data_IF_585700847765
#
_entry.id   IF_585700847765
#
_cell.length_a   1.000
_cell.length_b   1.000
_cell.length_c   1.000
_cell.angle_alpha   90.00
_cell.angle_beta   90.00
_cell.angle_gamma   90.00
#
_symmetry.space_group_name_H-M   'P 1'
#
loop_
_entity.id
_entity.type
_entity.pdbx_description
1 polymer ?
#
# COMPACT_ATOMS: atom_id res chain seq x y z
N UNK A 1 -3.89 8.98 18.95
CA UNK A 1 -4.00 8.48 20.00
C UNK A 1 -4.27 6.77 19.27
N UNK A 2 -2.99 5.93 19.51
CA UNK A 2 -2.91 4.86 18.87
C UNK A 2 -2.61 3.57 20.05
N UNK A 3 -3.57 2.85 19.42
CA UNK A 3 -3.61 1.01 20.14
C UNK A 3 -3.31 -0.18 19.19
N UNK A 4 -2.42 -0.87 19.17
CA UNK A 4 -2.89 -2.40 18.49
C UNK A 4 -2.92 -3.06 19.76
N UNK A 5 -3.78 -3.92 19.37
CA UNK A 5 -4.29 -5.13 20.23
C UNK A 5 -3.60 -6.30 19.88
N UNK A 6 -2.83 -7.55 21.19
CA UNK A 6 -2.41 -9.02 20.54
C UNK A 6 -3.45 -9.61 19.91
N UNK A 7 -2.84 -10.21 18.68
CA UNK A 7 -4.03 -11.59 18.08
C UNK A 7 -3.72 -12.73 18.99
N UNK A 8 -5.16 -13.34 19.14
CA UNK A 8 -5.72 -14.16 19.99
C UNK A 8 -4.89 -15.57 19.42
N UNK A 9 -4.09 -16.02 18.47
CA UNK A 9 -3.07 -16.92 18.16
C UNK A 9 -1.60 -17.00 18.74
N UNK A 10 -1.47 -15.57 19.34
CA UNK A 10 -0.08 -15.19 19.43
C UNK A 10 0.57 -15.11 20.85
N UNK A 11 1.20 -15.57 21.54
CA UNK A 11 1.36 -14.81 22.59
C UNK A 11 3.08 -13.97 22.91
N UNK A 12 2.94 -12.65 22.76
CA UNK A 12 3.99 -12.01 22.95
C UNK A 12 4.83 -11.71 24.20
N UNK A 13 6.22 -12.21 24.24
CA UNK A 13 6.57 -11.58 25.87
C UNK A 13 7.51 -10.64 25.61
N UNK A 14 8.03 -10.49 26.62
CA UNK A 14 9.38 -9.10 26.30
C UNK A 14 10.45 -9.82 26.62
N UNK A 15 10.70 -10.84 26.49
CA UNK A 15 11.76 -12.17 26.64
C UNK A 15 12.06 -12.11 24.48
N UNK A 16 10.95 -12.42 24.13
CA UNK A 16 10.89 -12.88 22.63
C UNK A 16 10.88 -11.43 22.26
N UNK A 17 10.74 -9.85 22.43
CA UNK A 17 10.80 -8.95 21.78
C UNK A 17 12.47 -8.86 22.01
N UNK A 18 12.92 -8.78 23.09
CA UNK A 18 14.53 -8.93 23.36
C UNK A 18 15.28 -10.27 22.05
N UNK A 19 15.06 -10.71 22.32
CA UNK A 19 15.79 -12.28 21.68
C UNK A 19 15.24 -12.25 20.21
N UNK A 20 14.28 -11.48 19.93
CA UNK A 20 14.26 -11.54 18.54
C UNK A 20 14.44 -10.15 17.56
N UNK A 21 14.18 -8.96 18.34
CA UNK A 21 14.32 -7.60 17.65
C UNK A 21 15.81 -7.00 18.56
N UNK A 22 16.85 -7.90 19.04
CA UNK A 22 18.22 -7.12 19.75
C UNK A 22 17.98 -6.58 20.77
N UNK A 23 16.79 -6.08 21.68
CA UNK A 23 16.86 -5.19 23.10
C UNK A 23 16.96 -5.67 23.87
N UNK A 24 17.54 -4.83 24.81
CA UNK A 24 17.98 -5.40 25.99
C UNK A 24 16.92 -5.19 26.89
N UNK A 25 16.96 -6.04 28.14
CA UNK A 25 15.38 -5.63 28.75
C UNK A 25 16.07 -5.39 30.50
N UNK A 26 15.50 -4.86 30.93
CA UNK A 26 15.92 -4.21 31.90
C UNK A 26 14.34 -4.24 33.15
N UNK A 27 14.29 -5.25 34.47
CA UNK A 27 15.20 -6.12 35.01
C UNK A 27 15.20 -7.44 34.09
N UNK A 28 16.40 -7.99 33.64
CA UNK A 28 16.07 -9.24 32.76
C UNK A 28 15.60 -10.77 33.23
N UNK A 29 14.91 -10.43 34.64
CA UNK A 29 13.79 -11.53 35.34
C UNK A 29 12.34 -11.30 34.73
N UNK A 30 12.39 -10.21 33.89
CA UNK A 30 10.46 -9.65 33.78
C UNK A 30 10.59 -10.15 32.41
N UNK A 31 11.17 -11.42 31.83
CA UNK A 31 11.52 -12.03 30.51
C UNK A 31 9.89 -12.65 29.99
N UNK A 32 9.33 -13.73 31.09
CA UNK A 32 8.47 -14.13 30.99
C UNK A 32 7.22 -13.15 31.22
N UNK A 33 7.66 -11.59 30.74
CA UNK A 33 6.27 -10.91 31.33
C UNK A 33 5.44 -10.85 29.49
N UNK A 34 3.89 -10.78 29.78
CA UNK A 34 3.44 -10.99 28.00
C UNK A 34 2.59 -9.55 28.22
N UNK A 35 2.79 -8.99 26.88
CA UNK A 35 2.41 -7.53 26.66
C UNK A 35 1.43 -8.35 25.07
N UNK A 36 -0.10 -7.71 25.76
CA UNK A 36 -1.12 -7.61 24.61
C UNK A 36 -1.78 -6.61 23.88
N UNK A 37 -0.77 -5.42 24.01
CA UNK A 37 -1.31 -4.43 23.45
C UNK A 37 0.01 -3.30 23.42
N UNK A 38 0.24 -2.36 22.33
CA UNK A 38 0.91 -1.24 22.03
C UNK A 38 0.17 -0.30 21.90
N UNK A 39 0.41 0.99 22.91
CA UNK A 39 0.38 2.09 22.74
C UNK A 39 1.44 3.48 22.30
N UNK A 40 1.47 4.36 21.99
CA UNK A 40 2.41 5.47 21.16
C UNK A 40 2.13 6.64 22.26
N UNK A 41 0.52 6.56 22.92
CA UNK A 41 0.29 8.00 23.65
C UNK A 41 0.15 7.28 24.57
N UNK A 42 0.25 8.03 25.82
CA UNK A 42 -0.06 8.26 27.21
C UNK A 42 -1.49 7.79 27.26
N UNK A 43 -2.43 8.45 26.92
CA UNK A 43 -3.57 8.14 26.64
C UNK A 43 -4.46 6.64 26.37
N UNK A 44 -3.61 6.75 25.17
CA UNK A 44 -4.48 5.44 25.08
C UNK A 44 -3.82 4.14 25.61
N UNK A 45 -2.49 3.89 26.15
CA UNK A 45 -1.95 3.24 27.24
C UNK A 45 -3.20 2.18 28.21
N UNK A 46 -3.35 0.89 28.35
CA UNK A 46 -4.82 -0.07 28.57
C UNK A 46 -3.14 -1.32 29.21
N UNK A 47 -4.44 -1.78 30.50
CA UNK A 47 -3.58 -2.92 31.07
C UNK A 47 -2.84 -4.04 30.45
N UNK A 48 -2.07 -4.41 30.42
CA UNK A 48 -1.00 -5.24 29.66
C UNK A 48 -0.48 -5.37 28.32
N UNK A 49 -0.34 -3.48 28.35
CA UNK A 49 0.45 -2.75 27.33
C UNK A 49 1.82 -2.63 27.42
N UNK A 50 2.59 -2.62 25.98
CA UNK A 50 3.74 -2.13 25.79
C UNK A 50 3.54 -0.51 25.18
N UNK A 51 4.27 0.79 26.21
CA UNK A 51 4.10 1.84 25.98
C UNK A 51 5.51 2.28 25.41
N UNK A 52 4.77 2.60 23.76
CA UNK A 52 6.13 2.74 22.80
C UNK A 52 6.41 4.37 22.50
N UNK A 53 6.55 4.97 23.13
CA UNK A 53 6.54 6.72 22.89
C UNK A 53 6.54 7.49 21.68
N UNK A 54 6.35 7.87 21.34
CA UNK A 54 6.40 8.68 20.15
C UNK A 54 7.40 9.84 20.01
N UNK A 55 7.50 10.44 21.64
CA UNK A 55 7.97 11.55 21.90
C UNK A 55 9.27 11.04 23.11
N UNK A 56 10.27 11.84 23.66
CA UNK A 56 10.92 12.29 24.62
C UNK A 56 10.13 11.51 25.96
N UNK A 57 10.62 10.62 26.60
CA UNK A 57 9.97 10.34 27.94
C UNK A 57 10.73 10.46 29.22
N UNK A 58 9.97 10.93 30.09
CA UNK A 58 10.52 11.58 31.29
C UNK A 58 10.35 10.46 32.29
N UNK A 59 10.71 10.55 33.59
CA UNK A 59 10.16 9.83 34.64
C UNK A 59 8.47 9.91 34.99
N UNK A 60 7.98 10.40 34.87
CA UNK A 60 6.63 11.38 34.88
C UNK A 60 6.10 10.53 34.05
N UNK A 61 5.89 10.53 33.00
CA UNK A 61 5.64 9.91 31.74
C UNK A 61 5.69 8.55 32.25
N UNK A 62 6.93 7.86 32.76
CA UNK A 62 7.11 6.77 32.87
C UNK A 62 5.92 6.04 34.26
N UNK A 63 5.77 6.83 35.21
CA UNK A 63 5.51 6.83 35.77
C UNK A 63 3.50 6.65 35.95
N UNK A 64 3.45 7.37 35.34
CA UNK A 64 1.99 7.67 34.41
C UNK A 64 1.10 6.25 33.46
N UNK A 65 2.31 5.82 32.65
CA UNK A 65 2.05 4.70 32.17
C UNK A 65 2.09 3.60 32.30
N UNK A 66 3.39 3.52 33.59
CA UNK A 66 2.53 2.27 34.77
C UNK A 66 1.20 2.57 35.50
N UNK A 67 1.28 3.16 35.62
CA UNK A 67 -0.52 3.82 36.43
C UNK A 67 -1.22 3.55 35.35
N UNK A 68 -1.47 3.41 34.42
CA UNK A 68 -2.54 3.35 33.00
C UNK A 68 -2.11 1.95 33.09
N UNK A 69 -1.60 0.98 33.63
CA UNK A 69 -1.50 -0.73 33.66
C UNK A 69 -0.18 -0.96 32.20
N UNK A 70 0.34 -0.17 31.86
CA UNK A 70 2.04 -0.36 31.00
C UNK A 70 2.60 -1.70 31.94
N UNK A 71 2.74 -2.65 31.29
CA UNK A 71 3.95 -3.52 31.55
C UNK A 71 5.20 -3.84 31.51
N UNK A 72 5.83 -2.90 30.53
CA UNK A 72 6.60 -2.10 29.84
C UNK A 72 6.73 -0.98 29.28
N UNK A 73 7.77 -0.64 28.80
CA UNK A 73 8.21 0.63 27.93
C UNK A 73 9.04 0.29 27.22
N UNK A 74 9.07 0.43 25.93
CA UNK A 74 10.27 0.33 24.77
C UNK A 74 10.55 2.03 24.65
N UNK A 75 11.74 1.98 24.61
CA UNK A 75 12.84 3.13 24.11
C UNK A 75 14.26 3.04 23.44
N UNK A 76 14.73 4.12 23.30
CA UNK A 76 15.75 4.17 22.30
C UNK A 76 17.52 3.56 23.27
N UNK A 77 18.44 3.41 22.57
CA UNK A 77 19.12 2.72 23.69
C UNK A 77 19.89 3.75 24.11
N UNK A 78 20.62 3.88 25.39
CA UNK A 78 21.14 4.85 25.85
C UNK A 78 20.58 6.17 26.71
N UNK A 79 18.97 5.59 26.54
CA UNK A 79 18.22 6.71 27.13
C UNK A 79 17.68 5.97 28.25
N UNK A 80 18.10 4.76 28.18
CA UNK A 80 18.04 4.54 30.26
C UNK A 80 17.76 5.40 31.61
N UNK A 81 17.25 6.01 32.21
CA UNK A 81 17.07 7.01 33.10
C UNK A 81 18.57 6.19 33.78
N UNK A 82 19.02 7.44 34.04
CA UNK A 82 20.22 6.73 35.49
C UNK A 82 19.97 6.73 36.49
N UNK A 83 19.05 6.21 36.94
CA UNK A 83 18.11 5.87 38.28
C UNK A 83 17.57 4.14 37.72
N UNK A 84 17.56 4.03 36.68
CA UNK A 84 16.79 2.23 36.33
C UNK A 84 17.88 1.45 36.95
N UNK A 85 19.18 1.73 36.38
CA UNK A 85 19.96 0.44 36.84
C UNK A 85 19.69 0.18 38.69
N UNK A 86 19.98 -0.97 38.86
CA UNK A 86 20.17 -1.71 39.79
C UNK A 86 20.55 -1.23 41.02
N UNK A 87 21.72 0.06 40.95
CA UNK A 87 21.80 0.34 42.20
C UNK A 87 21.50 1.73 42.84
N UNK A 88 20.71 1.98 41.97
CA UNK A 88 19.43 3.51 42.49
C UNK A 88 18.88 3.15 44.01
N UNK A 89 19.06 1.96 44.87
CA UNK A 89 18.74 1.74 46.20
C UNK A 89 18.96 2.26 47.08
N UNK A 90 20.01 3.34 47.11
CA UNK A 90 20.95 4.33 47.69
C UNK A 90 20.63 5.73 48.14
N UNK A 91 20.17 6.21 47.03
CA UNK A 91 19.73 7.67 47.40
C UNK A 91 18.52 8.11 48.48
N UNK A 92 18.64 8.36 49.60
CA UNK A 92 17.84 8.89 50.59
C UNK A 92 16.56 10.56 49.64
N UNK A 93 15.82 10.44 49.69
CA UNK A 93 14.77 11.91 49.05
C UNK A 93 15.48 12.79 50.48
N UNK A 94 14.93 14.06 50.11
CA UNK A 94 15.51 15.27 50.82
C UNK A 94 14.22 15.06 52.23
N UNK A 95 13.35 13.76 52.59
CA UNK A 95 12.44 13.54 53.55
C UNK A 95 12.65 12.13 53.60
N UNK A 96 14.07 11.36 53.57
CA UNK A 96 14.29 10.49 54.14
C UNK A 96 13.74 8.99 53.32
N UNK A 97 13.20 9.34 52.72
CA UNK A 97 11.85 8.30 52.01
C UNK A 97 13.07 7.58 50.35
N UNK A 98 12.92 6.44 50.39
CA UNK A 98 13.66 5.92 49.47
C UNK A 98 13.24 6.53 48.06
N UNK A 99 14.04 6.92 47.22
CA UNK A 99 13.82 7.42 45.68
C UNK A 99 13.25 5.96 44.58
N UNK A 100 11.84 6.42 44.75
CA UNK A 100 10.79 6.01 44.03
C UNK A 100 11.41 5.27 42.54
N UNK A 101 12.25 4.74 42.18
CA UNK A 101 12.75 4.17 41.04
C UNK A 101 11.60 3.52 40.12
N UNK A 102 11.22 4.22 39.15
CA UNK A 102 9.88 3.54 38.10
C UNK A 102 10.30 2.11 38.21
N UNK A 103 9.37 1.14 38.70
CA UNK A 103 9.13 -0.27 38.66
C UNK A 103 8.07 -0.82 37.47
N UNK A 104 8.95 -0.28 36.20
CA UNK A 104 8.07 -0.62 35.30
C UNK A 104 9.01 -1.39 33.92
N UNK A 105 9.80 -2.49 33.74
CA UNK A 105 10.61 -3.51 33.12
C UNK A 105 10.31 -1.80 31.62
N UNK A 106 11.95 -2.48 31.10
CA UNK A 106 12.59 -1.35 29.92
C UNK A 106 12.68 -2.03 28.79
N UNK A 107 12.51 -1.98 27.46
CA UNK A 107 13.26 -2.47 26.88
C UNK A 107 14.07 -1.80 25.51
N UNK A 108 15.00 -1.69 25.43
CA UNK A 108 15.72 -0.30 25.30
C UNK A 108 16.94 -1.28 23.86
N UNK A 109 16.68 -0.34 22.85
CA UNK A 109 17.58 -0.59 21.77
C UNK A 109 17.15 0.37 20.82
N UNK A 110 18.00 0.44 19.16
CA UNK A 110 18.12 0.91 18.21
C UNK A 110 16.79 0.88 17.26
N UNK A 111 15.88 1.95 17.98
CA UNK A 111 14.13 1.90 17.61
C UNK A 111 13.92 2.87 16.77
N UNK A 112 14.26 2.31 15.32
CA UNK A 112 13.74 2.81 13.98
C UNK A 112 12.02 2.38 13.65
N UNK A 113 11.49 3.60 12.94
CA UNK A 113 10.17 3.26 12.44
C UNK A 113 9.42 1.45 12.14
N UNK A 114 10.47 1.17 11.57
CA UNK A 114 10.70 -0.32 10.86
C UNK A 114 10.49 -1.00 11.89
N UNK A 115 11.27 -0.95 12.81
CA UNK A 115 11.48 -2.20 13.66
C UNK A 115 10.25 -1.75 14.85
N UNK A 116 9.66 -0.86 14.86
CA UNK A 116 7.93 -0.27 15.65
C UNK A 116 6.79 -1.05 14.87
N UNK A 117 7.23 -0.75 13.68
CA UNK A 117 5.83 -1.37 12.84
C UNK A 117 5.88 -3.23 12.33
N UNK A 118 7.75 -3.59 12.69
CA UNK A 118 7.76 -5.07 12.52
C UNK A 118 7.06 -5.75 14.33
N UNK A 119 7.59 -4.85 15.14
CA UNK A 119 6.66 -5.24 16.49
C UNK A 119 5.45 -5.03 16.52
N UNK A 120 4.95 -4.19 16.28
CA UNK A 120 3.43 -4.03 16.17
C UNK A 120 2.13 -4.81 14.86
N UNK A 121 3.11 -5.46 14.40
CA UNK A 121 2.85 -6.47 12.96
C UNK A 121 2.80 -7.35 13.82
N UNK A 122 4.20 -7.94 14.17
CA UNK A 122 3.75 -9.04 14.90
C UNK A 122 2.97 -8.87 15.83
N UNK A 123 3.19 -8.15 17.04
CA UNK A 123 2.12 -8.11 18.36
C UNK A 123 0.29 -8.69 17.44
N UNK A 124 0.14 -7.39 16.49
CA UNK A 124 -0.92 -7.96 15.67
C UNK A 124 -1.21 -9.49 15.00
N UNK A 125 -0.60 -9.73 14.79
CA UNK A 125 0.24 -11.18 14.27
C UNK A 125 -0.29 -10.70 12.68
N UNK A 126 0.53 -10.34 12.29
CA UNK A 126 0.66 -9.63 10.92
C UNK A 126 -0.41 -9.44 10.17
N UNK A 127 -1.39 -8.50 10.43
CA UNK A 127 -2.86 -8.97 9.83
C UNK A 127 -2.73 -8.58 7.90
N UNK A 128 -1.98 -7.44 7.80
CA UNK A 128 -1.45 -7.48 6.25
C UNK A 128 -1.81 -8.79 5.40
N UNK A 129 -0.89 -9.78 6.21
CA UNK A 129 -0.92 -11.42 5.58
C UNK A 129 -2.22 -11.85 4.60
N UNK A 130 -3.42 -11.15 5.85
CA UNK A 130 -4.40 -11.88 5.56
C UNK A 130 -5.66 -10.68 4.35
N UNK A 131 -4.98 -10.38 3.93
CA UNK A 131 -4.98 -8.99 3.15
C UNK A 131 -4.38 -8.83 2.24
N UNK A 132 -5.59 -8.27 0.53
CA UNK A 132 -4.60 -8.10 -0.60
C UNK A 132 -4.68 -6.18 -0.36
N UNK A 133 -3.49 -5.47 -0.22
CA UNK A 133 -3.14 -4.74 0.03
C UNK A 133 -2.93 -3.89 -1.40
N UNK A 134 -3.78 -3.04 -1.52
CA UNK A 134 -3.53 -1.76 -2.82
C UNK A 134 -3.08 -0.58 -1.99
N UNK A 135 -2.12 0.30 -3.02
CA UNK A 135 -1.88 1.31 -2.40
C UNK A 135 -2.10 2.15 -3.65
N UNK A 136 -2.41 3.36 -3.41
CA UNK A 136 -2.53 4.74 -4.55
C UNK A 136 -1.54 5.57 -4.30
N UNK A 137 -1.71 6.27 -5.43
CA UNK A 137 -0.76 7.56 -5.40
C UNK A 137 -1.27 8.50 -6.07
N UNK A 138 -1.06 9.66 -6.51
CA UNK A 138 -1.04 11.17 -7.44
C UNK A 138 -0.66 12.00 -6.97
N UNK A 139 -0.09 13.07 -7.60
CA UNK A 139 0.25 14.31 -7.28
C UNK A 139 -0.36 15.07 -6.53
N UNK A 140 -1.99 15.23 -6.86
CA UNK A 140 -3.03 15.63 -6.06
C UNK A 140 -3.38 14.76 -4.89
N UNK A 141 -3.49 15.35 -3.93
CA UNK A 141 -4.28 14.88 -2.34
C UNK A 141 -5.55 14.11 -2.43
N UNK A 142 -6.38 15.17 -3.45
CA UNK A 142 -8.22 14.87 -3.50
C UNK A 142 -8.06 13.97 -4.60
N UNK A 143 -7.06 14.30 -5.76
CA UNK A 143 -7.15 12.87 -6.92
C UNK A 143 -6.74 11.34 -6.09
N UNK A 144 -5.70 11.32 -5.03
CA UNK A 144 -5.45 10.08 -4.84
C UNK A 144 -6.51 9.71 -3.97
N UNK A 145 -7.05 10.19 -3.37
CA UNK A 145 -8.23 10.28 -2.37
C UNK A 145 -9.46 9.13 -3.45
N UNK A 146 -9.75 10.18 -4.10
CA UNK A 146 -10.90 9.89 -5.47
C UNK A 146 -10.25 8.42 -5.75
N UNK A 147 -9.04 8.11 -6.17
CA UNK A 147 -8.34 7.07 -7.13
C UNK A 147 -8.40 6.26 -5.63
N UNK A 148 -8.39 6.39 -4.84
CA UNK A 148 -8.50 4.54 -3.62
C UNK A 148 -9.88 4.51 -3.57
N UNK A 149 -10.84 5.69 -3.73
CA UNK A 149 -12.18 5.25 -3.31
C UNK A 149 -12.87 4.60 -4.44
N UNK A 150 -12.46 5.21 -5.66
CA UNK A 150 -12.95 4.05 -7.26
C UNK A 150 -12.12 2.96 -7.07
N UNK A 151 -11.09 2.68 -6.51
CA UNK A 151 -10.72 1.39 -6.36
C UNK A 151 -11.02 0.69 -5.72
N UNK A 152 -11.54 1.05 -4.50
CA UNK A 152 -12.03 0.09 -3.36
C UNK A 152 -13.70 0.21 -4.01
N UNK A 153 -14.22 0.75 -4.65
CA UNK A 153 -15.47 0.76 -4.70
C UNK A 153 -15.97 -0.48 -6.32
N UNK A 154 -15.07 -0.08 -7.35
CA UNK A 154 -14.62 -0.87 -8.02
C UNK A 154 -13.93 -2.48 -7.82
N UNK A 155 -13.39 -2.95 -6.72
CA UNK A 155 -13.19 -3.78 -5.96
C UNK A 155 -14.28 -4.73 -5.23
N UNK A 156 -15.13 -3.86 -5.14
CA UNK A 156 -16.32 -4.35 -4.48
C UNK A 156 -17.19 -4.92 -5.51
N UNK A 157 -17.64 -4.10 -6.54
CA UNK A 157 -18.37 -4.84 -7.70
C UNK A 157 -17.81 -5.98 -7.63
N UNK A 158 -16.50 -6.22 -7.88
CA UNK A 158 -16.13 -7.66 -8.33
C UNK A 158 -16.12 -8.74 -7.44
N UNK A 159 -17.34 -7.99 -6.28
CA UNK A 159 -17.48 -9.00 -5.24
C UNK A 159 -16.29 -9.55 -4.20
N UNK A 160 -15.41 -8.47 -4.51
CA UNK A 160 -14.66 -8.72 -2.36
C UNK A 160 -15.21 -7.87 -1.81
N UNK A 161 -14.92 -8.06 -0.62
CA UNK A 161 -15.07 -7.27 0.52
C UNK A 161 -13.98 -6.46 1.19
N UNK A 162 -14.30 -5.47 0.59
CA UNK A 162 -12.88 -4.15 0.61
C UNK A 162 -13.12 -3.08 1.94
N UNK A 163 -11.66 -2.91 2.36
CA UNK A 163 -11.68 -2.07 3.40
C UNK A 163 -10.89 -0.87 2.70
N UNK A 164 -11.14 0.22 2.94
CA UNK A 164 -10.93 1.73 2.10
C UNK A 164 -10.08 2.60 3.40
N UNK A 165 -8.91 3.35 3.22
CA UNK A 165 -8.48 4.35 4.49
C UNK A 165 -7.90 5.20 3.40
N UNK A 166 -8.26 6.67 3.76
CA UNK A 166 -8.40 7.85 3.39
C UNK A 166 -9.42 9.11 3.99
N UNK A 167 -8.26 10.46 4.25
CA UNK A 167 -8.97 11.19 4.91
C UNK A 167 -9.94 11.53 4.63
N UNK A 168 -10.66 11.49 3.88
CA UNK A 168 -11.83 12.12 2.96
C UNK A 168 -12.59 11.08 3.55
N UNK A 169 -12.50 9.65 4.41
CA UNK A 169 -13.46 8.79 5.27
C UNK A 169 -13.26 7.21 4.93
N UNK A 170 -12.75 6.53 6.33
CA UNK A 170 -12.12 5.32 6.23
C UNK A 170 -13.50 4.41 6.08
N UNK A 171 -13.51 3.10 5.53
CA UNK A 171 -14.20 2.02 5.91
C UNK A 171 -13.90 0.93 6.01
N UNK A 172 -14.44 -0.21 6.37
CA UNK A 172 -14.14 -1.77 6.49
C UNK A 172 -15.11 -2.24 6.00
N UNK A 173 -15.41 -2.44 5.16
CA UNK A 173 -16.59 -2.64 4.19
C UNK A 173 -17.67 -1.74 3.94
N UNK A 174 -18.93 -1.54 4.23
CA UNK A 174 -20.10 -0.29 4.54
C UNK A 174 -19.98 -0.09 5.81
N UNK A 175 -19.02 0.01 7.02
CA UNK A 175 -19.03 0.33 8.17
C UNK A 175 -18.04 1.46 7.79
N UNK A 176 -18.23 2.56 8.19
CA UNK A 176 -17.16 3.76 8.91
C UNK A 176 -16.63 3.51 9.91
N UNK A 177 -15.11 4.01 9.32
CA UNK A 177 -14.16 4.07 10.85
C UNK A 177 -14.08 5.38 11.65
N UNK A 178 -14.18 5.58 12.42
CA UNK A 178 -14.03 6.73 13.57
C UNK A 178 -12.52 6.86 13.48
N UNK A 179 -11.54 7.42 12.85
CA UNK A 179 -10.20 7.43 12.72
C UNK A 179 -9.83 8.75 12.62
N UNK A 180 -8.93 9.14 13.69
CA UNK A 180 -8.38 10.51 13.37
C UNK A 180 -6.65 10.51 12.58
N UNK A 181 -6.71 11.59 11.98
CA UNK A 181 -6.16 12.02 11.05
C UNK A 181 -4.74 12.46 10.69
N UNK A 182 -3.67 12.58 10.48
CA UNK A 182 -3.11 11.49 9.83
C UNK A 182 -2.79 10.27 10.48
N UNK A 183 -2.98 8.88 10.10
CA UNK A 183 -2.94 7.73 10.37
C UNK A 183 -1.05 7.48 10.96
N UNK A 184 -0.60 6.84 12.02
CA UNK A 184 0.29 5.96 12.17
C UNK A 184 0.68 4.44 12.02
N UNK A 185 1.85 4.17 12.59
CA UNK A 185 2.09 3.26 12.10
C UNK A 185 1.06 2.02 13.45
N UNK A 186 0.98 2.58 14.55
CA UNK A 186 0.23 1.56 15.34
C UNK A 186 -1.47 1.78 14.74
N UNK A 187 -1.66 2.96 14.55
CA UNK A 187 -3.26 3.25 13.54
C UNK A 187 -3.13 2.03 12.37
N UNK A 188 -2.26 1.88 11.67
CA UNK A 188 -2.50 1.60 10.63
C UNK A 188 -2.44 -0.42 11.21
N UNK A 189 -1.65 -0.71 11.83
CA UNK A 189 -2.06 -2.66 12.11
C UNK A 189 -3.57 -2.90 13.14
N UNK A 190 -3.73 -1.45 13.56
CA UNK A 190 -5.10 -1.73 14.20
C UNK A 190 -6.35 -1.39 13.51
N UNK A 191 -5.92 -0.81 12.34
CA UNK A 191 -7.26 -1.04 11.33
C UNK A 191 -6.96 -1.89 10.48
N UNK A 192 -5.97 -2.97 10.17
CA UNK A 192 -5.81 -3.84 9.41
C UNK A 192 -6.32 -4.45 10.15
N UNK A 193 -6.40 -4.80 11.52
CA UNK A 193 -6.86 -6.37 12.27
C UNK A 193 -8.59 -5.87 12.41
N UNK A 194 -8.52 -4.95 12.28
CA UNK A 194 -10.72 -4.20 12.20
C UNK A 194 -11.03 -4.84 11.34
N UNK A 195 -10.00 -4.69 9.57
CA UNK A 195 -10.63 -5.33 8.49
C UNK A 195 -10.83 -6.48 8.41
N UNK A 196 -9.54 -7.44 8.72
CA UNK A 196 -9.56 -9.00 9.28
C UNK A 196 -10.67 -9.48 10.03
N UNK A 197 -10.77 -8.54 10.84
CA UNK A 197 -12.09 -9.15 11.71
C UNK A 197 -13.55 -8.83 11.18
N UNK A 198 -13.40 -7.84 10.59
CA UNK A 198 -15.00 -7.84 9.81
C UNK A 198 -14.81 -8.70 8.69
N UNK A 199 -13.60 -9.81 8.27
CA UNK A 199 -13.91 -10.24 6.89
C UNK A 199 -13.67 -9.61 5.85
N UNK A 200 -12.84 -8.54 5.99
CA UNK A 200 -12.17 -7.82 4.50
C UNK A 200 -11.31 -9.04 4.07
N UNK A 201 -10.72 -9.07 2.61
CA UNK A 201 -10.11 -9.66 1.81
C UNK A 201 -9.48 -8.76 1.22
N UNK A 202 -9.76 -7.56 1.06
CA UNK A 202 -8.90 -6.58 0.40
C UNK A 202 -8.87 -5.07 1.31
N UNK A 203 -7.71 -4.36 1.19
CA UNK A 203 -7.93 -3.03 1.74
C UNK A 203 -6.93 -1.75 0.52
N UNK A 204 -7.60 -1.28 0.89
CA UNK A 204 -6.91 0.33 -0.34
C UNK A 204 -6.63 1.40 0.21
N UNK A 205 -5.33 2.01 -0.04
CA UNK A 205 -4.68 2.80 1.17
C UNK A 205 -4.46 4.06 0.15
N UNK A 206 -4.99 5.19 0.61
CA UNK A 206 -4.17 6.51 -0.37
C UNK A 206 -3.30 6.86 0.31
N UNK A 207 -2.35 6.90 -0.56
CA UNK A 207 -1.17 7.67 -0.13
C UNK A 207 -0.91 8.92 -0.32
N UNK A 208 -1.13 9.68 0.76
CA UNK A 208 -1.07 10.99 1.14
C UNK A 208 -0.83 11.41 2.13
N UNK A 209 -0.22 12.73 2.31
CA UNK A 209 0.07 12.98 3.81
C UNK A 209 -0.98 13.53 4.56
N UNK A 210 -1.84 13.73 4.03
CA UNK A 210 -3.98 13.72 4.65
C UNK A 210 -3.97 12.65 5.77
N UNK A 211 -3.65 11.46 4.59
CA UNK A 211 -4.16 10.58 5.24
C UNK A 211 -3.24 9.65 6.36
N UNK A 212 -1.85 9.23 5.90
CA UNK A 212 -0.73 8.86 6.35
C UNK A 212 -0.02 9.78 7.10
N UNK A 213 1.02 9.27 8.03
CA UNK A 213 1.96 9.67 8.68
C UNK A 213 2.89 8.99 7.51
N UNK A 214 4.65 9.84 7.99
CA UNK A 214 5.48 9.27 7.16
C UNK A 214 5.70 7.72 7.91
N UNK A 215 6.26 6.74 7.06
CA UNK A 215 6.64 5.76 7.71
C UNK A 215 4.82 5.09 8.36
N UNK A 216 3.79 5.28 8.29
CA UNK A 216 2.86 4.59 8.67
C UNK A 216 2.64 3.37 8.54
N UNK A 217 3.03 2.59 7.09
CA UNK A 217 2.82 1.36 6.41
C UNK A 217 4.14 0.64 7.23
N UNK A 218 5.19 1.06 7.83
CA UNK A 218 6.30 0.04 8.34
C UNK A 218 5.45 -1.29 9.04
N UNK A 219 6.26 -2.04 8.48
CA UNK A 219 5.77 -3.98 8.59
C UNK A 219 4.34 -4.39 8.04
N UNK A 220 4.09 -3.42 6.84
CA UNK A 220 3.19 -3.88 5.93
C UNK A 220 3.56 -4.19 4.85
N UNK A 221 2.96 -5.09 3.93
CA UNK A 221 3.94 -5.65 2.84
C UNK A 221 2.30 -5.19 1.69
N UNK A 222 2.70 -4.14 0.29
CA UNK A 222 2.01 -3.86 -0.50
C UNK A 222 1.94 -4.67 -1.36
N UNK A 223 0.92 -5.28 -2.17
CA UNK A 223 0.70 -5.97 -3.32
C UNK A 223 0.47 -5.73 -4.59
N UNK A 224 -0.28 -4.44 -4.76
CA UNK A 224 -0.49 -3.64 -5.77
C UNK A 224 -0.47 -2.15 -5.32
N UNK A 225 0.52 -1.44 -6.29
CA UNK A 225 0.58 0.04 -6.10
C UNK A 225 0.02 0.69 -7.41
N UNK A 226 -0.61 1.44 -7.31
CA UNK A 226 -1.31 1.82 -8.81
C UNK A 226 -0.97 3.78 -8.24
N UNK A 227 -0.18 3.83 -9.60
CA UNK A 227 0.27 5.22 -10.09
C UNK A 227 -0.50 5.83 -11.04
N UNK A 228 -1.22 7.13 -10.92
CA UNK A 228 -1.48 8.01 -11.94
C UNK A 228 -0.89 9.31 -11.73
N UNK A 229 -0.14 9.79 -12.33
CA UNK A 229 0.44 11.20 -12.64
C UNK A 229 0.11 11.84 -13.62
N UNK A 230 -0.07 13.54 -13.35
CA UNK A 230 -0.18 14.22 -14.57
C UNK A 230 0.44 14.41 -15.56
N UNK A 231 1.83 14.14 -15.78
CA UNK A 231 2.63 13.80 -16.56
C UNK A 231 2.76 12.43 -17.37
N UNK A 232 1.79 11.25 -17.24
CA UNK A 232 1.00 10.32 -18.15
C UNK A 232 -0.16 10.65 -18.86
N UNK A 233 -0.75 12.47 -18.27
CA UNK A 233 -1.87 12.70 -19.44
C UNK A 233 -1.58 13.39 -20.42
N UNK A 234 -0.67 13.72 -20.33
CA UNK A 234 -0.07 14.44 -21.94
C UNK A 234 0.93 13.61 -23.23
N UNK A 235 1.21 12.05 -22.66
CA UNK A 235 1.63 10.83 -23.33
C UNK A 235 0.17 10.58 -24.08
N UNK A 236 -0.91 10.36 -23.84
CA UNK A 236 -1.68 9.77 -24.32
C UNK A 236 -2.43 10.55 -25.28
N UNK A 237 -2.82 11.78 -25.18
CA UNK A 237 -3.53 13.02 -25.94
C UNK A 237 -2.90 13.03 -27.33
N UNK A 238 -1.34 13.12 -27.18
CA UNK A 238 -0.55 13.38 -28.44
C UNK A 238 -0.46 11.87 -29.26
N UNK A 239 -0.78 10.85 -28.96
CA UNK A 239 -0.48 9.69 -29.19
C UNK A 239 -2.28 9.19 -30.48
N UNK A 240 -3.32 9.75 -30.24
CA UNK A 240 -4.17 9.47 -30.80
C UNK A 240 -4.24 10.96 -32.00
N UNK A 241 -3.83 11.70 -31.87
CA UNK A 241 -3.78 12.76 -33.04
C UNK A 241 -3.44 12.03 -34.36
N UNK A 242 -2.57 11.46 -34.30
CA UNK A 242 -1.65 10.97 -35.19
C UNK A 242 -1.69 9.51 -35.74
N UNK A 243 -2.91 8.71 -35.63
CA UNK A 243 -3.47 7.69 -36.16
C UNK A 243 -4.77 7.73 -36.89
N UNK A 244 -4.98 8.94 -37.11
CA UNK A 244 -6.33 9.31 -38.00
C UNK A 244 -6.38 10.11 -39.40
N UNK A 245 -4.66 10.30 -39.60
CA UNK A 245 -4.42 11.03 -40.57
C UNK A 245 -4.23 10.03 -41.77
N UNK A 246 -4.21 8.21 -41.88
CA UNK A 246 -3.13 7.52 -42.39
C UNK A 246 -4.75 6.24 -42.71
N UNK A 247 -5.29 6.84 -43.22
CA UNK A 247 -6.51 5.83 -43.94
C UNK A 247 -7.73 7.07 -44.59
N UNK A 248 -7.09 7.94 -45.63
CA UNK A 248 -8.18 8.49 -46.61
C UNK A 248 -7.92 8.56 -47.99
N UNK A 249 -7.86 7.29 -48.48
CA UNK A 249 -7.83 6.59 -49.78
C UNK A 249 -8.35 5.26 -50.32
N UNK A 250 -9.58 5.22 -50.03
CA UNK A 250 -10.36 3.94 -50.79
C UNK A 250 -11.32 4.64 -51.63
N UNK A 251 -10.74 4.38 -53.10
CA UNK A 251 -11.57 4.99 -54.18
C UNK A 251 -12.87 3.78 -54.50
N UNK A 252 -14.13 4.06 -55.18
CA UNK A 252 -15.14 3.17 -55.49
C UNK A 252 -14.92 2.14 -55.92
N UNK A 253 -15.36 1.04 -55.44
CA UNK A 253 -16.15 -0.08 -56.19
C UNK A 253 -17.31 -0.79 -55.44
N UNK A 254 -18.18 -1.04 -56.44
CA UNK A 254 -19.42 -2.07 -56.18
C UNK A 254 -19.64 -3.14 -56.17
N UNK A 255 -20.00 -3.91 -55.44
CA UNK A 255 -21.04 -5.65 -56.02
C UNK A 255 -20.55 -7.16 -55.11
N UNK A 256 -21.93 -7.13 -54.93
CA UNK A 256 -21.86 -8.42 -54.51
C UNK A 256 -22.32 -9.11 -53.49
N UNK A 257 -23.82 -9.46 -53.35
CA UNK A 257 -24.49 -10.54 -52.55
C UNK A 257 -23.71 -11.97 -51.26
N UNK A 258 -24.41 -11.78 -50.04
CA UNK A 258 -24.62 -12.90 -49.82
C UNK A 258 -25.15 -12.87 -48.70
N UNK A 259 -25.95 -13.45 -48.12
CA UNK A 259 -26.98 -14.07 -47.27
C UNK A 259 -26.41 -15.40 -46.42
N UNK A 260 -26.38 -15.44 -44.86
CA UNK A 260 -26.16 -16.77 -44.30
C UNK A 260 -25.10 -16.60 -43.11
N UNK A 261 -25.50 -16.58 -41.62
CA UNK A 261 -26.60 -17.40 -41.20
C UNK A 261 -25.84 -18.61 -39.97
N UNK A 262 -25.58 -18.41 -38.58
CA UNK A 262 -24.73 -19.93 -38.21
C UNK A 262 -24.83 -19.25 -36.61
N UNK A 263 -25.97 -19.49 -35.97
CA UNK A 263 -25.28 -19.72 -34.65
C UNK A 263 -24.80 -20.46 -34.01
N UNK A 264 -23.54 -20.20 -32.81
CA UNK A 264 -23.50 -21.56 -32.02
C UNK A 264 -23.58 -21.00 -30.98
N UNK A 265 -23.93 -21.98 -30.10
CA UNK A 265 -24.42 -22.68 -28.65
C UNK A 265 -23.02 -22.74 -27.84
N UNK A 266 -22.98 -22.63 -26.48
CA UNK A 266 -22.33 -22.99 -25.36
C UNK A 266 -22.56 -23.13 -24.24
N UNK A 267 -23.16 -24.13 -23.71
CA UNK A 267 -23.83 -24.14 -22.49
C UNK A 267 -22.45 -24.52 -21.80
N UNK A 268 -22.33 -24.67 -20.08
CA UNK A 268 -21.82 -25.33 -19.14
C UNK A 268 -20.47 -25.00 -19.11
N UNK A 269 -19.74 -24.94 -17.79
CA UNK A 269 -19.97 -25.04 -16.41
C UNK A 269 -19.10 -24.07 -15.54
N UNK A 270 -19.45 -24.74 -14.45
CA UNK A 270 -19.36 -23.96 -12.77
C UNK A 270 -17.75 -24.32 -12.41
N UNK A 271 -16.75 -23.78 -12.62
CA UNK A 271 -15.79 -24.02 -11.26
C UNK A 271 -14.97 -22.51 -10.44
N UNK A 272 -15.50 -22.27 -9.54
CA UNK A 272 -14.70 -21.15 -8.52
C UNK A 272 -13.20 -22.10 -8.17
N UNK A 273 -12.39 -21.11 -8.26
CA UNK A 273 -10.63 -21.56 -7.74
C UNK A 273 -10.18 -20.52 -6.72
N UNK A 274 -9.83 -21.12 -5.58
CA UNK A 274 -9.59 -20.25 -4.88
C UNK A 274 -7.91 -20.15 -4.69
N UNK A 275 -6.99 -19.06 -4.67
CA UNK A 275 -5.60 -19.22 -5.42
C UNK A 275 -5.01 -19.68 -4.39
N UNK A 276 -3.62 -20.85 -4.22
CA UNK A 276 -2.79 -20.70 -3.16
C UNK A 276 -1.95 -20.23 -3.90
N UNK A 277 -1.09 -19.60 -3.32
CA UNK A 277 0.48 -19.49 -3.57
C UNK A 277 1.76 -20.55 -3.70
N UNK A 278 1.77 -20.64 -4.69
CA UNK A 278 3.26 -21.76 -5.20
C UNK A 278 4.25 -20.71 -5.91
N UNK A 279 5.47 -21.14 -5.71
CA UNK A 279 6.63 -20.22 -6.34
C UNK A 279 7.53 -20.99 -7.02
N UNK A 280 8.48 -20.60 -8.14
CA UNK A 280 9.75 -20.96 -8.62
C UNK A 280 10.59 -19.98 -9.17
N UNK A 281 11.71 -20.01 -8.30
CA UNK A 281 12.97 -19.71 -9.18
C UNK A 281 12.71 -19.42 -10.70
N UNK A 282 13.78 -18.85 -11.27
CA UNK A 282 14.63 -19.16 -12.78
C UNK A 282 15.27 -17.84 -13.39
N UNK A 283 16.99 -17.93 -12.54
CA UNK A 283 18.25 -16.89 -13.53
C UNK A 283 18.67 -17.27 -14.79
N UNK A 284 19.25 -16.01 -15.26
CA UNK A 284 20.13 -15.72 -16.41
C UNK A 284 20.65 -14.38 -16.73
N UNK A 285 21.40 -14.05 -16.30
CA UNK A 285 22.86 -14.01 -16.99
C UNK A 285 23.08 -13.18 -18.57
N UNK A 286 24.38 -12.15 -18.72
CA UNK A 286 24.34 -11.32 -19.41
C UNK A 286 25.66 -11.75 -20.17
N UNK A 287 25.52 -11.04 -21.33
CA UNK A 287 26.73 -11.35 -22.14
C UNK A 287 26.79 -10.30 -23.41
N UNK A 288 27.81 -9.21 -23.17
CA UNK A 288 28.19 -8.52 -23.94
C UNK A 288 29.23 -8.84 -25.32
N UNK A 289 29.88 -7.86 -26.27
CA UNK A 289 31.05 -7.67 -26.79
C UNK A 289 31.01 -6.36 -28.06
N UNK A 290 32.14 -6.15 -27.83
CA UNK A 290 32.61 -4.68 -28.76
C UNK A 290 32.89 -5.26 -29.81
N UNK A 291 33.01 -4.07 -31.01
CA UNK A 291 33.73 -4.21 -31.95
C UNK A 291 33.90 -2.42 -32.95
N UNK A 292 34.72 -1.82 -32.76
CA UNK A 292 34.67 -0.81 -33.93
C UNK A 292 35.80 -0.82 -35.15
N UNK A 293 35.76 0.50 -35.75
CA UNK A 293 37.01 1.18 -36.46
C UNK A 293 36.62 1.79 -37.91
N UNK A 294 36.43 3.19 -38.03
CA UNK A 294 37.23 3.78 -38.21
C UNK A 294 37.22 4.57 -40.19
N UNK A 295 36.35 5.49 -40.25
CA UNK A 295 37.06 6.48 -41.75
C UNK A 295 36.53 7.58 -41.15
N UNK A 296 37.38 8.90 -41.72
CA UNK A 296 37.64 9.87 -41.96
C UNK A 296 37.44 10.79 -43.12
N UNK A 297 36.75 12.24 -42.72
CA UNK A 297 36.92 13.43 -43.46
C UNK A 297 34.98 14.30 -44.44
N UNK A 298 35.29 15.23 -43.48
CA UNK A 298 34.88 16.53 -44.04
C UNK A 298 34.02 17.78 -43.38
N UNK A 299 34.64 18.83 -43.24
CA UNK A 299 34.27 19.71 -43.17
C UNK A 299 33.30 20.36 -43.76
N UNK A 300 31.79 20.51 -43.12
CA UNK A 300 30.61 21.34 -43.69
C UNK A 300 29.99 22.06 -43.06
N UNK A 301 29.78 23.64 -42.93
CA UNK A 301 28.85 24.22 -42.13
C UNK A 301 27.85 24.63 -42.89
N UNK A 302 26.99 24.04 -42.66
CA UNK A 302 25.61 24.60 -42.43
C UNK A 302 24.79 23.28 -42.26
N UNK A 303 24.05 23.14 -40.93
CA UNK A 303 23.00 22.50 -40.90
C UNK A 303 22.87 22.60 -39.16
N UNK A 304 21.45 23.16 -39.10
CA UNK A 304 20.80 23.97 -37.64
C UNK A 304 20.82 22.25 -36.80
N UNK A 305 20.66 22.03 -35.74
CA UNK A 305 20.70 21.06 -34.67
C UNK A 305 19.41 20.00 -35.04
N UNK A 306 19.23 19.25 -35.67
CA UNK A 306 18.79 18.31 -35.72
C UNK A 306 18.79 16.90 -33.84
N UNK A 307 18.08 17.34 -33.28
CA UNK A 307 18.22 16.72 -32.28
C UNK A 307 17.47 15.34 -32.65
N UNK A 308 18.70 14.24 -32.73
CA UNK A 308 17.84 13.43 -33.16
C UNK A 308 17.63 12.35 -31.83
N UNK A 309 16.28 12.37 -31.18
CA UNK A 309 15.61 11.77 -30.40
C UNK A 309 16.15 10.20 -30.78
N UNK A 310 16.78 8.93 -29.40
CA UNK A 310 16.93 7.60 -29.75
C UNK A 310 15.69 7.30 -30.77
N UNK A 311 15.70 6.65 -31.36
CA UNK A 311 14.83 5.70 -31.61
C UNK A 311 14.66 4.39 -30.53
N UNK A 312 14.30 4.72 -29.42
CA UNK A 312 14.46 3.63 -28.75
C UNK A 312 12.89 2.78 -29.22
N UNK A 313 13.56 1.71 -29.34
CA UNK A 313 12.68 0.47 -29.90
C UNK A 313 11.22 0.79 -28.71
N UNK A 314 9.90 -0.10 -29.32
CA UNK A 314 9.09 0.32 -28.35
C UNK A 314 9.21 -0.49 -26.86
N UNK A 315 10.37 -1.78 -26.79
CA UNK A 315 10.38 -2.18 -25.70
C UNK A 315 11.15 -1.99 -24.83
N UNK A 316 12.17 -0.73 -25.17
CA UNK A 316 12.84 0.20 -24.81
C UNK A 316 12.51 1.14 -24.01
N UNK A 317 10.97 1.83 -24.50
CA UNK A 317 10.59 2.69 -23.98
C UNK A 317 9.61 1.98 -22.78
N UNK A 318 8.68 1.00 -23.38
CA UNK A 318 8.29 0.74 -21.91
C UNK A 318 8.82 0.34 -20.85
N UNK A 319 10.19 -0.87 -21.37
CA UNK A 319 10.88 -0.52 -20.19
C UNK A 319 11.42 0.70 -19.47
N UNK A 320 11.87 1.95 -19.86
CA UNK A 320 11.97 3.14 -19.14
C UNK A 320 10.75 3.65 -18.70
N UNK A 321 9.74 3.43 -18.76
CA UNK A 321 8.38 3.70 -18.17
C UNK A 321 8.20 2.82 -16.97
N UNK A 322 8.32 1.54 -17.14
CA UNK A 322 8.14 0.71 -16.07
C UNK A 322 9.43 0.55 -14.99
N UNK A 323 11.07 1.52 -15.05
CA UNK A 323 11.51 1.56 -14.18
C UNK A 323 11.42 3.02 -13.71
N UNK A 324 10.62 3.75 -14.03
CA UNK A 324 10.22 5.09 -13.78
C UNK A 324 9.30 4.97 -12.77
N UNK A 325 8.19 4.26 -13.38
CA UNK A 325 7.04 4.06 -12.25
C UNK A 325 7.84 3.13 -11.08
N UNK A 326 8.83 2.04 -11.31
CA UNK A 326 9.05 1.94 -10.00
C UNK A 326 9.94 2.48 -9.63
N UNK A 327 10.84 3.26 -9.63
CA UNK A 327 11.48 4.05 -8.90
C UNK A 327 10.54 5.34 -8.03
N UNK A 328 9.02 4.94 -8.61
CA UNK A 328 8.32 6.35 -8.58
C UNK A 328 7.95 5.20 -6.81
N UNK A 329 7.39 4.87 -6.98
CA UNK A 329 7.12 3.22 -6.16
C UNK A 329 8.32 3.50 -4.90
N UNK A 330 9.54 2.96 -5.26
CA UNK A 330 10.54 3.11 -4.24
C UNK A 330 10.44 4.42 -3.48
N UNK A 331 9.91 5.69 -4.26
CA UNK A 331 10.24 6.71 -2.95
C UNK A 331 8.99 6.52 -2.33
N UNK A 332 7.62 6.19 -2.60
CA UNK A 332 6.67 5.73 -1.92
C UNK A 332 7.09 5.04 -0.77
N UNK A 333 7.71 4.22 -0.86
CA UNK A 333 8.13 3.07 -0.05
C UNK A 333 9.13 3.81 1.12
N UNK A 334 10.25 4.24 0.59
CA UNK A 334 10.78 4.84 1.60
C UNK A 334 10.47 6.28 2.22
N UNK A 335 9.20 6.82 1.97
CA UNK A 335 8.45 7.76 2.57
C UNK A 335 7.49 7.14 3.74
N UNK A 336 6.67 6.71 3.40
CA UNK A 336 4.92 5.42 3.97
C UNK A 336 6.19 4.25 4.82
N UNK A 337 6.99 3.81 4.33
CA UNK A 337 7.63 2.73 5.33
C UNK A 337 6.82 0.74 4.67
N UNK A 338 6.01 0.82 3.37
CA UNK A 338 5.35 -0.05 3.48
C UNK A 338 6.41 -1.11 2.19
N UNK A 339 6.49 -2.50 2.90
CA UNK A 339 7.40 -3.49 2.43
C UNK A 339 7.03 -3.68 0.67
N UNK A 340 7.92 -3.11 -0.39
CA UNK A 340 7.98 -3.53 -1.73
C UNK A 340 8.52 -4.91 -2.03
N UNK A 341 8.03 -6.67 -2.07
CA UNK A 341 8.82 -7.49 -2.59
C UNK A 341 9.14 -7.68 -3.76
N UNK A 342 9.55 -8.55 -4.36
CA UNK A 342 9.20 -9.13 -5.66
C UNK A 342 7.92 -9.75 -6.75
N UNK A 343 6.91 -9.55 -5.46
CA UNK A 343 5.29 -10.01 -6.08
C UNK A 343 4.92 -8.57 -6.26
N UNK A 344 4.96 -7.67 -5.43
CA UNK A 344 4.46 -6.28 -5.76
C UNK A 344 4.33 -5.53 -6.98
N UNK A 345 2.94 -5.55 -7.37
CA UNK A 345 2.65 -5.05 -8.70
C UNK A 345 2.95 -3.64 -8.99
N UNK A 346 3.44 -3.30 -9.62
CA UNK A 346 3.57 -2.01 -9.58
C UNK A 346 2.65 -1.42 -11.35
N UNK A 347 1.40 -0.48 -11.03
CA UNK A 347 0.65 -0.30 -12.36
C UNK A 347 0.34 0.83 -12.06
N UNK A 348 0.06 1.63 -13.55
CA UNK A 348 -0.78 2.59 -14.06
C UNK A 348 -2.09 2.21 -14.89
N UNK A 349 -2.25 3.26 -15.09
CA UNK A 349 -3.94 3.40 -16.50
C UNK A 349 -2.85 2.60 -17.76
N UNK A 350 -3.27 2.01 -18.72
CA UNK A 350 -2.88 1.56 -19.64
C UNK A 350 -4.15 2.02 -20.66
N UNK A 351 -3.67 2.09 -22.49
CA UNK A 351 -4.73 1.44 -23.27
C UNK A 351 -5.57 0.21 -23.51
N UNK A 352 -4.82 -0.70 -22.40
CA UNK A 352 -6.28 -1.84 -22.10
C UNK A 352 -7.37 -1.36 -20.96
N UNK A 353 -6.65 -0.61 -20.26
CA UNK A 353 -7.82 -0.07 -19.24
C UNK A 353 -8.60 0.85 -19.33
N UNK A 354 -7.90 1.53 -20.27
CA UNK A 354 -8.67 3.19 -20.90
C UNK A 354 -9.93 2.55 -21.88
N UNK A 355 -9.59 1.47 -23.08
CA UNK A 355 -10.61 0.51 -23.55
C UNK A 355 -11.90 0.22 -22.68
N UNK A 356 -11.82 -0.40 -21.64
CA UNK A 356 -12.68 -0.99 -20.84
C UNK A 356 -13.08 -0.08 -20.24
N UNK A 357 -12.59 1.14 -19.38
CA UNK A 357 -13.02 2.32 -18.82
C UNK A 357 -14.11 2.63 -19.52
N UNK A 358 -13.87 3.33 -21.06
CA UNK A 358 -14.31 3.80 -21.71
C UNK A 358 -15.78 3.07 -22.81
N UNK A 359 -15.99 1.76 -22.01
CA UNK A 359 -17.11 0.67 -22.46
C UNK A 359 -17.90 1.01 -21.34
N UNK A 360 -17.60 1.53 -20.25
CA UNK A 360 -18.62 1.62 -18.83
C UNK A 360 -19.28 2.97 -19.04
N UNK A 361 -20.33 2.86 -19.10
CA UNK A 361 -21.64 4.17 -19.14
C UNK A 361 -21.38 4.61 -18.05
N UNK A 362 -21.22 4.36 -16.63
CA UNK A 362 -21.01 4.99 -15.13
C UNK A 362 -19.95 5.46 -15.43
N UNK A 363 -18.66 6.17 -16.11
CA UNK A 363 -17.64 6.74 -16.18
C UNK A 363 -18.01 7.75 -17.43
N UNK A 364 -19.22 8.69 -16.98
CA UNK A 364 -19.74 9.67 -17.98
C UNK A 364 -18.93 10.95 -17.84
N UNK A 365 -17.76 11.36 -18.17
CA UNK A 365 -16.86 12.28 -17.62
C UNK A 365 -15.44 11.84 -17.57
N UNK A 366 -14.27 12.64 -18.54
CA UNK A 366 -12.95 12.18 -18.90
C UNK A 366 -12.78 11.94 -17.20
N UNK A 367 -12.42 13.04 -16.21
CA UNK A 367 -12.06 12.32 -15.25
C UNK A 367 -12.73 11.43 -14.29
N UNK A 368 -13.65 10.87 -14.51
CA UNK A 368 -14.26 9.48 -13.75
C UNK A 368 -14.30 7.86 -14.44
N UNK A 369 -13.72 8.03 -16.01
CA UNK A 369 -13.28 7.24 -16.86
C UNK A 369 -11.49 7.10 -16.82
N UNK A 370 -11.18 8.00 -15.88
CA UNK A 370 -9.72 8.04 -15.61
C UNK A 370 -9.52 7.40 -14.21
N UNK A 371 -10.01 7.42 -13.62
CA UNK A 371 -10.58 7.07 -12.15
C UNK A 371 -10.73 5.14 -12.30
N UNK A 372 -11.85 4.76 -13.26
CA UNK A 372 -12.47 3.72 -13.30
C UNK A 372 -11.16 2.91 -14.61
N UNK A 373 -10.27 3.67 -15.18
CA UNK A 373 -8.66 2.92 -15.74
C UNK A 373 -8.00 2.65 -14.90
N UNK A 374 -8.06 3.57 -13.82
CA UNK A 374 -6.37 3.05 -12.87
C UNK A 374 -7.26 1.57 -12.31
N UNK A 375 -8.28 1.72 -11.71
CA UNK A 375 -8.66 0.31 -11.28
C UNK A 375 -8.81 -0.49 -11.84
N UNK A 376 -9.06 -0.63 -12.75
CA UNK A 376 -9.41 -1.84 -14.16
C UNK A 376 -8.06 -2.13 -13.76
N UNK A 377 -6.89 -1.45 -14.32
CA UNK A 377 -5.34 -1.95 -14.32
C UNK A 377 -4.63 -2.35 -13.18
N UNK A 378 -5.49 -2.08 -11.86
CA UNK A 378 -4.83 -2.77 -10.54
C UNK A 378 -5.84 -3.62 -10.37
N UNK A 379 -6.77 -3.92 -10.70
CA UNK A 379 -7.40 -5.01 -11.04
C UNK A 379 -7.03 -6.41 -11.73
N UNK A 380 -6.77 -5.87 -12.73
CA UNK A 380 -5.53 -6.91 -13.78
C UNK A 380 -4.62 -7.25 -13.13
N UNK A 381 -3.76 -5.81 -12.93
CA UNK A 381 -2.46 -6.46 -12.51
C UNK A 381 -2.67 -7.37 -10.73
N UNK A 382 -3.62 -7.29 -10.32
CA UNK A 382 -3.95 -8.32 -8.91
C UNK A 382 -4.24 -9.66 -9.77
N UNK A 383 -4.70 -9.92 -10.93
CA UNK A 383 -4.49 -11.21 -11.67
C UNK A 383 -6.21 -11.25 -11.97
N UNK A 384 -7.27 -10.46 -12.01
CA UNK A 384 -8.45 -10.42 -12.25
C UNK A 384 -8.44 -10.03 -14.01
N UNK A 385 -9.55 -11.34 -14.18
CA UNK A 385 -10.00 -11.95 -15.56
C UNK A 385 -10.74 -10.72 -16.34
N UNK A 386 -10.07 -10.54 -17.27
CA UNK A 386 -10.90 -9.51 -18.40
C UNK A 386 -12.69 -9.85 -18.36
N UNK A 387 -12.67 -11.29 -18.23
CA UNK A 387 -14.11 -11.30 -18.54
C UNK A 387 -15.12 -10.85 -17.77
N UNK A 388 -14.60 -11.33 -16.69
CA UNK A 388 -15.00 -10.53 -14.93
C UNK A 388 -15.61 -9.48 -14.48
N UNK A 389 -14.60 -8.53 -15.38
CA UNK A 389 -14.64 -7.54 -15.34
C UNK A 389 -15.93 -6.54 -15.92
N UNK A 390 -15.30 -6.84 -17.30
CA UNK A 390 -16.72 -6.68 -18.18
C UNK A 390 -18.19 -6.93 -17.72
N UNK A 391 -18.19 -8.25 -16.98
CA UNK A 391 -19.30 -8.66 -16.31
C UNK A 391 -20.05 -7.63 -15.60
N UNK A 392 -18.47 -7.58 -14.34
CA UNK A 392 -19.17 -6.57 -13.27
C UNK A 392 -19.37 -5.21 -13.75
N UNK A 393 -19.09 -4.64 -14.89
CA UNK A 393 -19.42 -3.53 -15.36
C UNK A 393 -20.55 -3.65 -16.19
N UNK A 394 -20.80 -4.23 -16.65
CA UNK A 394 -22.70 -4.88 -17.23
C UNK A 394 -23.78 -4.80 -16.04
N UNK A 395 -23.03 -5.77 -14.97
CA UNK A 395 -24.14 -5.91 -13.90
C UNK A 395 -24.21 -4.69 -13.25
N UNK A 396 -23.25 -4.15 -13.17
CA UNK A 396 -23.23 -2.74 -12.35
C UNK A 396 -24.23 -1.27 -13.03
N UNK A 397 -24.34 -1.58 -14.20
CA UNK A 397 -24.92 -0.64 -15.21
C UNK A 397 -26.90 -1.13 -15.12
N UNK A 398 -26.61 -2.65 -15.23
CA UNK A 398 -28.00 -3.02 -15.17
C UNK A 398 -28.20 -2.64 -14.29
N UNK A 399 -28.00 -2.51 -12.66
CA UNK A 399 -28.79 -2.32 -11.36
C UNK A 399 -29.11 -0.64 -11.63
N UNK A 400 -28.18 -0.01 -11.90
CA UNK A 400 -28.29 1.54 -12.04
C UNK A 400 -29.62 2.18 -12.75
N UNK A 401 -29.39 1.17 -13.62
CA UNK A 401 -30.63 1.45 -15.27
C UNK A 401 -31.90 1.15 -13.98
N UNK A 402 -31.96 0.07 -13.09
CA UNK A 402 -33.47 -0.22 -12.70
C UNK A 402 -33.66 0.51 -11.28
N UNK A 403 -32.88 0.90 -10.64
CA UNK A 403 -32.80 1.96 -9.75
C UNK A 403 -33.59 3.37 -10.19
N UNK A 404 -32.52 4.00 -11.60
CA UNK A 404 -33.41 5.21 -11.93
C UNK A 404 -34.79 5.08 -13.05
N UNK A 405 -35.24 4.13 -12.83
CA UNK A 405 -37.07 3.45 -13.51
C UNK A 405 -37.92 3.36 -12.52
N UNK A 406 -37.51 2.69 -11.08
CA UNK A 406 -38.09 2.73 -9.80
C UNK A 406 -38.35 3.85 -9.08
N UNK A 407 -37.56 4.83 -9.45
CA UNK A 407 -37.76 6.29 -8.77
C UNK A 407 -38.55 7.30 -9.38
#
# INVERSE_FOLDING_TARGET
>A
MSVVSEAVGRRVTLGYLADRYGLELDPSFATGVTVTSMADDIESVRPGGLYAPADDVDLKRLEEARARGAYAVLMPAGTLPERATADAATETGEDGSPAQVPQIPLLAGDLDDRLIGEIAADLAGTPANALAVFAVSDDDPERCERHAASVASFLHILGNPVGLISASGSKSLERDLDVQYPLGILDIQQLLSVCVEDGAAAIVFALDERTLTAEALSGVNVDVIGLDSAADSDATDSDATDMDAATSHVGRNAGGESAQGGAATNADDERTEVIAKHGADGVADNGGTDGGAGAVRGLDTSQAPTISLPKLGAGALLNSLHADRRAWAQRLSDTYGFIMDGQTHVTAREAQSDMLAAQAPAAAGDERARELSLSIAMAMAAGVRKSNIRSALRVSHELNTQEEHNA
#
